data_IF_406195975480
#
_entry.id   IF_406195975480
#
_cell.length_a   1.000
_cell.length_b   1.000
_cell.length_c   1.000
_cell.angle_alpha   90.00
_cell.angle_beta   90.00
_cell.angle_gamma   90.00
#
_symmetry.space_group_name_H-M   'P 1'
#
loop_
_entity.id
_entity.type
_entity.pdbx_description
1 polymer ?
#
# COMPACT_ATOMS: atom_id res chain seq x y z
N UNK A 1 19.05 -21.84 10.04
CA UNK A 1 19.09 -22.54 12.05
C UNK A 1 17.43 -22.74 12.47
N UNK A 2 16.57 -23.76 12.56
CA UNK A 2 15.89 -23.27 13.23
C UNK A 2 15.18 -22.35 14.40
N UNK A 3 14.70 -21.75 14.77
CA UNK A 3 15.14 -20.48 15.98
C UNK A 3 14.17 -21.24 17.45
N UNK A 4 15.35 -21.72 17.78
CA UNK A 4 14.90 -22.29 19.74
C UNK A 4 15.69 -21.63 20.61
N UNK A 5 15.01 -21.56 21.57
CA UNK A 5 15.95 -21.31 22.64
C UNK A 5 14.61 -20.07 23.79
N UNK A 6 15.12 -19.01 24.46
CA UNK A 6 14.07 -18.48 25.29
C UNK A 6 13.09 -17.58 24.24
N UNK A 7 13.81 -17.07 23.30
CA UNK A 7 13.46 -15.94 22.28
C UNK A 7 12.44 -16.40 21.32
N UNK A 8 12.69 -17.89 21.47
CA UNK A 8 11.45 -18.21 20.27
C UNK A 8 10.42 -17.99 20.28
N UNK A 9 9.41 -17.64 20.93
CA UNK A 9 7.99 -17.77 21.59
C UNK A 9 8.04 -16.20 21.45
N UNK A 10 8.71 -15.12 22.18
CA UNK A 10 8.42 -13.75 22.14
C UNK A 10 8.55 -13.34 20.51
N UNK A 11 9.60 -13.62 19.74
CA UNK A 11 9.53 -13.84 18.24
C UNK A 11 8.91 -14.47 17.52
N UNK A 12 8.21 -15.45 17.72
CA UNK A 12 7.21 -15.90 17.10
C UNK A 12 5.56 -14.94 17.07
N UNK A 13 5.44 -14.87 18.10
CA UNK A 13 4.05 -13.68 18.38
C UNK A 13 3.78 -12.61 17.94
N UNK A 14 5.37 -11.90 17.88
CA UNK A 14 5.40 -10.56 17.14
C UNK A 14 5.39 -10.80 15.75
N UNK A 15 5.93 -11.67 15.29
CA UNK A 15 5.83 -11.63 13.39
C UNK A 15 4.85 -12.37 13.20
N UNK A 16 3.48 -13.05 14.27
CA UNK A 16 2.32 -13.08 13.91
C UNK A 16 1.32 -11.83 13.54
N UNK A 17 1.86 -10.88 14.76
CA UNK A 17 1.45 -9.65 14.87
C UNK A 17 1.47 -8.75 13.31
N UNK A 18 2.70 -9.16 12.93
CA UNK A 18 2.80 -8.24 11.54
C UNK A 18 2.07 -8.83 10.68
N UNK A 19 2.04 -10.59 10.56
CA UNK A 19 1.35 -10.87 9.25
C UNK A 19 -0.41 -10.40 9.41
N UNK A 20 -0.50 -10.47 10.62
CA UNK A 20 -2.62 -10.37 10.42
C UNK A 20 -2.37 -8.40 10.66
N UNK A 21 -1.46 -7.31 10.91
CA UNK A 21 -1.48 -6.16 11.25
C UNK A 21 -1.73 -5.60 9.42
N UNK A 22 -0.92 -6.51 8.73
CA UNK A 22 -0.24 -5.95 7.24
C UNK A 22 -1.29 -6.58 6.43
N UNK A 23 -1.98 -7.83 6.90
CA UNK A 23 -3.29 -8.23 6.38
C UNK A 23 -4.59 -7.34 6.48
N UNK A 24 -4.94 -7.30 7.79
CA UNK A 24 -5.59 -6.33 8.21
C UNK A 24 -5.42 -4.62 7.12
N UNK A 25 -4.40 -4.25 7.35
CA UNK A 25 -4.17 -3.22 6.47
C UNK A 25 -4.76 -3.33 4.95
N UNK A 26 -4.12 -4.66 4.11
CA UNK A 26 -4.60 -4.84 2.98
C UNK A 26 -6.06 -5.24 2.40
N UNK A 27 -6.80 -5.47 3.48
CA UNK A 27 -8.45 -5.40 3.61
C UNK A 27 -8.99 -4.20 3.92
N UNK A 28 -8.00 -3.10 4.30
CA UNK A 28 -8.67 -2.04 4.84
C UNK A 28 -8.96 -0.87 2.98
N UNK A 29 -7.67 -1.18 2.71
CA UNK A 29 -7.26 -0.12 1.25
C UNK A 29 -8.70 -0.81 0.33
N UNK A 30 -8.58 -2.59 0.35
CA UNK A 30 -10.08 -3.06 -0.59
C UNK A 30 -11.29 -2.17 -0.21
N UNK A 31 -11.45 -2.86 1.01
CA UNK A 31 -12.80 -1.75 1.39
C UNK A 31 -13.10 -0.10 1.54
N UNK A 32 -12.03 0.55 1.36
CA UNK A 32 -11.68 1.98 0.92
C UNK A 32 -12.30 2.03 -1.01
N UNK A 33 -11.54 1.07 -1.78
CA UNK A 33 -11.73 1.22 -2.97
C UNK A 33 -13.00 0.37 -3.58
N UNK A 34 -13.87 -0.57 -2.60
CA UNK A 34 -15.00 -0.77 -2.74
C UNK A 34 -16.10 0.08 -2.72
N UNK A 35 -15.84 1.02 -1.64
CA UNK A 35 -17.00 2.26 -1.06
C UNK A 35 -16.86 3.30 -1.96
N UNK A 36 -15.75 3.46 -2.95
CA UNK A 36 -15.85 4.43 -4.17
C UNK A 36 -16.49 4.13 -5.41
N UNK A 37 -17.20 5.14 -5.72
CA UNK A 37 -18.10 4.82 -6.83
C UNK A 37 -17.35 4.84 -7.98
N UNK A 38 -17.44 3.76 -8.96
CA UNK A 38 -17.05 3.03 -9.95
C UNK A 38 -16.46 4.00 -10.95
N UNK A 39 -17.02 5.47 -10.60
CA UNK A 39 -16.34 6.65 -11.67
C UNK A 39 -15.15 6.98 -11.03
N UNK A 40 -15.35 6.65 -9.91
CA UNK A 40 -14.15 7.88 -9.02
C UNK A 40 -12.96 7.00 -8.74
N UNK A 41 -13.26 5.35 -8.83
CA UNK A 41 -12.04 4.44 -8.36
C UNK A 41 -10.43 4.59 -8.64
N UNK A 42 -9.52 4.68 -8.00
CA UNK A 42 -8.45 4.81 -8.26
C UNK A 42 -7.62 3.59 -7.62
N UNK A 43 -6.76 3.08 -8.81
CA UNK A 43 -6.16 1.98 -8.57
C UNK A 43 -5.20 1.96 -7.64
N UNK A 44 -4.47 3.47 -7.18
CA UNK A 44 -3.64 3.49 -6.06
C UNK A 44 -4.10 2.72 -4.79
N UNK A 45 -5.46 2.91 -4.53
CA UNK A 45 -5.79 1.72 -3.28
C UNK A 45 -5.60 0.37 -3.69
N UNK A 46 -5.88 -0.15 -4.43
CA UNK A 46 -4.95 -1.40 -5.11
C UNK A 46 -4.23 -1.62 -4.95
N UNK A 47 -3.26 -0.87 -5.47
CA UNK A 47 -1.63 -1.23 -5.52
C UNK A 47 -1.12 -1.15 -4.08
N UNK A 48 -1.66 -0.37 -2.88
CA UNK A 48 -1.21 -0.33 -0.93
C UNK A 48 -1.86 -1.66 -1.20
N UNK A 49 -3.08 -2.02 -1.15
CA UNK A 49 -3.55 -3.18 -0.69
C UNK A 49 -2.51 -4.44 -1.02
N UNK A 50 -2.40 -4.56 -2.43
CA UNK A 50 -1.14 -5.79 -3.23
C UNK A 50 -0.02 -5.77 -2.07
N UNK A 51 0.82 -4.40 -2.66
CA UNK A 51 1.58 -4.11 -1.15
C UNK A 51 1.56 -4.88 0.20
N UNK A 52 0.30 -3.96 1.03
CA UNK A 52 0.57 -5.10 2.25
C UNK A 52 0.12 -6.54 2.31
N UNK A 53 -0.72 -6.88 1.61
CA UNK A 53 -0.51 -7.96 1.24
C UNK A 53 0.39 -9.08 0.83
N UNK A 54 1.45 -8.63 -0.02
CA UNK A 54 2.19 -9.11 -0.59
C UNK A 54 3.41 -8.96 0.82
N UNK A 55 3.38 -8.28 1.68
CA UNK A 55 4.41 -8.42 3.26
C UNK A 55 3.56 -9.59 4.15
N UNK A 56 2.19 -9.51 4.27
CA UNK A 56 1.75 -10.29 4.95
C UNK A 56 1.81 -11.23 4.59
N UNK A 57 1.84 -11.92 3.98
CA UNK A 57 2.44 -13.63 3.28
C UNK A 57 3.96 -13.38 3.32
N UNK A 58 4.61 -12.64 2.95
CA UNK A 58 5.79 -12.66 3.04
C UNK A 58 6.51 -13.29 4.98
N UNK A 59 5.81 -12.44 5.15
CA UNK A 59 5.76 -12.97 7.24
C UNK A 59 5.27 -14.27 6.89
N UNK A 60 3.98 -14.88 6.77
CA UNK A 60 3.54 -16.01 6.80
C UNK A 60 4.18 -17.00 6.37
N UNK A 61 5.14 -16.74 5.25
CA UNK A 61 6.03 -17.77 4.88
C UNK A 61 7.15 -18.23 5.57
N UNK A 62 7.66 -16.65 6.34
CA UNK A 62 9.05 -16.54 6.93
C UNK A 62 8.59 -17.15 8.45
N UNK A 63 7.58 -17.00 9.06
CA UNK A 63 7.19 -17.96 9.94
C UNK A 63 6.95 -19.48 9.86
N UNK A 64 6.77 -20.05 9.01
CA UNK A 64 6.65 -21.21 8.63
C UNK A 64 7.93 -21.81 8.40
N UNK A 65 8.38 -20.95 7.85
CA UNK A 65 9.95 -21.51 7.47
C UNK A 65 10.59 -21.20 8.61
N UNK A 66 10.70 -20.22 9.21
CA UNK A 66 11.86 -19.74 10.37
C UNK A 66 11.45 -21.23 11.70
N UNK A 67 10.50 -21.57 12.17
CA UNK A 67 9.77 -21.93 13.51
C UNK A 67 9.55 -23.30 12.78
N UNK A 68 8.89 -23.90 12.13
CA UNK A 68 8.07 -25.27 12.16
C UNK A 68 8.85 -26.24 11.10
N UNK A 69 9.98 -25.43 10.15
CA UNK A 69 10.26 -26.39 8.64
C UNK A 69 12.01 -26.74 8.90
N UNK A 70 12.42 -27.69 8.61
CA UNK A 70 13.30 -28.47 9.23
C UNK A 70 14.43 -28.51 7.98
N UNK A 71 15.82 -28.67 8.34
CA UNK A 71 16.76 -28.11 7.03
C UNK A 71 16.92 -29.32 6.44
N UNK A 72 16.53 -29.97 6.53
CA UNK A 72 16.28 -31.11 5.49
C UNK A 72 16.51 -31.09 3.93
N UNK A 73 17.25 -31.61 3.43
CA UNK A 73 17.33 -31.20 1.89
C UNK A 73 16.16 -31.71 1.04
N UNK A 74 15.60 -31.14 0.41
CA UNK A 74 13.88 -31.46 -0.77
C UNK A 74 14.69 -31.24 -1.73
N UNK A 75 14.88 -31.84 -2.83
CA UNK A 75 14.76 -32.81 -3.93
C UNK A 75 13.27 -33.11 -4.15
N UNK A 76 12.45 -33.02 -4.15
CA UNK A 76 11.57 -33.07 -4.47
C UNK A 76 11.40 -33.19 -6.15
N UNK A 77 11.33 -34.31 -6.69
CA UNK A 77 11.87 -34.55 -8.18
C UNK A 77 13.11 -34.34 -8.88
N UNK A 78 14.40 -34.25 -8.05
CA UNK A 78 15.50 -33.94 -8.31
C UNK A 78 15.45 -32.35 -9.39
N UNK A 79 14.78 -31.41 -8.76
CA UNK A 79 15.03 -29.86 -9.48
C UNK A 79 16.05 -29.49 -8.75
N UNK A 80 16.48 -29.67 -7.53
CA UNK A 80 17.44 -29.36 -6.95
C UNK A 80 18.57 -29.95 -6.45
N UNK A 81 19.91 -29.73 -6.45
CA UNK A 81 21.23 -30.28 -6.18
C UNK A 81 21.65 -29.79 -4.18
N UNK A 82 20.67 -28.26 -3.99
CA UNK A 82 20.78 -27.59 -2.96
C UNK A 82 19.64 -27.15 -2.69
N UNK A 83 19.64 -27.39 -0.89
CA UNK A 83 18.01 -26.38 -0.89
C UNK A 83 17.25 -26.90 0.24
N UNK A 84 16.77 -26.69 1.26
CA UNK A 84 16.13 -27.22 2.23
C UNK A 84 14.77 -26.84 2.44
N UNK A 85 13.83 -27.63 3.01
CA UNK A 85 12.22 -26.81 3.34
C UNK A 85 12.03 -25.75 3.72
N UNK A 86 12.92 -25.05 4.67
CA UNK A 86 12.73 -23.78 4.86
C UNK A 86 13.33 -23.05 4.25
N UNK A 87 14.46 -23.21 3.40
CA UNK A 87 14.49 -22.54 1.88
C UNK A 87 13.52 -22.20 1.31
N UNK A 88 13.10 -23.00 0.77
CA UNK A 88 11.98 -22.56 -0.37
C UNK A 88 10.25 -22.18 0.68
N UNK A 89 10.07 -22.27 1.42
CA UNK A 89 9.49 -21.07 1.97
C UNK A 89 9.71 -19.98 2.66
N UNK A 90 11.32 -19.56 2.65
CA UNK A 90 11.83 -18.25 2.62
C UNK A 90 11.89 -17.58 0.76
N UNK A 91 11.86 -18.53 0.01
CA UNK A 91 11.90 -18.35 -1.60
C UNK A 91 10.26 -17.82 -1.44
N UNK A 92 9.47 -18.36 -0.95
CA UNK A 92 8.01 -17.96 -1.19
C UNK A 92 7.90 -16.64 -0.59
N UNK A 93 8.28 -16.23 0.56
CA UNK A 93 8.15 -15.11 0.80
C UNK A 93 8.66 -14.09 0.25
N UNK A 94 10.30 -14.22 -0.54
CA UNK A 94 10.79 -13.11 -1.41
C UNK A 94 9.82 -13.11 -2.71
N UNK A 95 9.10 -14.55 -3.04
CA UNK A 95 8.49 -14.07 -4.20
C UNK A 95 7.39 -12.86 -4.14
N UNK A 96 6.61 -13.34 -2.90
CA UNK A 96 5.79 -12.54 -1.96
C UNK A 96 5.86 -10.79 -2.00
N UNK A 97 6.99 -10.69 -1.46
CA UNK A 97 7.31 -9.37 -1.46
C UNK A 97 7.68 -8.88 -2.44
N UNK A 98 8.56 -9.08 -3.79
CA UNK A 98 8.92 -9.00 -4.72
C UNK A 98 7.30 -8.47 -5.89
N UNK A 99 6.45 -9.61 -5.70
CA UNK A 99 4.93 -9.45 -6.14
C UNK A 99 4.28 -8.65 -6.08
N UNK A 100 4.17 -8.31 -4.03
CA UNK A 100 3.68 -6.83 -4.10
C UNK A 100 4.03 -5.92 -3.64
N UNK A 101 5.43 -5.79 -4.29
CA UNK A 101 6.22 -4.66 -4.76
C UNK A 101 5.95 -4.10 -5.89
N UNK A 102 5.72 -5.44 -7.18
CA UNK A 102 5.12 -5.20 -8.26
C UNK A 102 4.35 -4.23 -8.78
N UNK A 103 2.78 -5.33 -7.79
CA UNK A 103 1.39 -4.73 -8.14
C UNK A 103 1.36 -3.32 -7.54
N UNK A 104 1.82 -2.56 -6.36
CA UNK A 104 1.83 -2.03 -5.95
C UNK A 104 3.09 -0.67 -7.08
N UNK A 105 3.85 -0.55 -7.59
CA UNK A 105 4.69 -0.31 -8.67
C UNK A 105 3.58 -0.20 -10.25
N UNK A 106 3.07 -1.17 -10.73
CA UNK A 106 2.06 -1.12 -11.39
C UNK A 106 0.78 -0.33 -11.38
N UNK A 107 0.41 -0.22 -10.13
CA UNK A 107 -0.45 0.55 -9.92
C UNK A 107 -0.35 1.96 -9.98
N UNK A 108 0.63 2.50 -8.97
CA UNK A 108 0.70 3.93 -9.36
C UNK A 108 1.61 4.24 -10.28
N UNK A 109 2.10 3.48 -11.52
CA UNK A 109 2.53 4.45 -12.54
C UNK A 109 1.52 3.91 -13.81
N UNK A 110 0.65 3.44 -13.71
CA UNK A 110 -0.71 3.56 -14.28
C UNK A 110 -1.08 4.93 -14.35
N UNK A 111 -0.54 5.35 -13.80
CA UNK A 111 -1.34 7.22 -13.31
C UNK A 111 -0.39 8.14 -13.41
N UNK A 112 0.86 8.10 -13.55
CA UNK A 112 1.46 8.98 -13.41
C UNK A 112 3.02 8.42 -13.92
N UNK A 113 4.25 9.34 -15.01
CA UNK A 113 5.11 8.71 -15.55
C UNK A 113 5.89 9.72 -14.54
N UNK A 114 6.97 8.30 -14.18
CA UNK A 114 8.20 8.83 -12.94
C UNK A 114 9.53 8.53 -13.48
N UNK A 115 10.10 9.14 -13.09
CA UNK A 115 11.41 9.33 -13.75
C UNK A 115 11.84 9.73 -15.63
N UNK A 116 11.70 8.46 -15.98
CA UNK A 116 12.18 8.77 -17.91
C UNK A 116 10.76 8.29 -18.15
N UNK A 117 10.41 7.27 -18.39
CA UNK A 117 9.56 6.66 -19.02
C UNK A 117 8.53 5.83 -18.52
N UNK A 118 6.95 5.85 -18.94
CA UNK A 118 5.91 5.04 -18.22
C UNK A 118 6.08 3.91 -18.26
N UNK A 119 5.86 2.94 -16.39
CA UNK A 119 6.51 1.78 -16.34
C UNK A 119 7.53 1.48 -16.09
N UNK A 120 8.52 2.65 -15.65
CA UNK A 120 9.82 2.23 -15.74
C UNK A 120 10.21 1.00 -14.54
N UNK A 121 9.93 1.74 -13.03
CA UNK A 121 9.46 0.62 -12.21
C UNK A 121 9.15 -0.57 -12.23
N UNK A 122 7.71 -0.36 -13.11
CA UNK A 122 7.42 -2.17 -13.02
C UNK A 122 7.89 -2.76 -13.88
N UNK A 123 8.68 -2.38 -15.09
CA UNK A 123 9.84 -3.16 -15.84
C UNK A 123 10.66 -3.67 -14.96
N UNK A 124 11.23 -3.00 -14.36
CA UNK A 124 12.24 -3.22 -13.13
C UNK A 124 11.94 -4.36 -11.96
N UNK A 125 10.93 -4.26 -11.63
CA UNK A 125 9.99 -5.21 -10.39
C UNK A 125 9.94 -6.14 -11.38
N UNK A 126 9.36 -6.22 -12.44
CA UNK A 126 9.44 -7.38 -13.19
C UNK A 126 10.83 -8.25 -13.83
N UNK A 127 11.34 -7.67 -14.56
CA UNK A 127 12.46 -8.21 -14.56
C UNK A 127 13.22 -8.63 -13.12
N UNK A 128 12.82 -8.77 -12.31
CA UNK A 128 13.30 -9.03 -10.65
C UNK A 128 12.49 -10.00 -10.20
N UNK A 129 11.40 -9.70 -10.72
CA UNK A 129 10.51 -11.31 -10.60
C UNK A 129 10.51 -12.62 -11.37
N UNK A 130 10.79 -12.24 -12.92
CA UNK A 130 11.01 -13.42 -13.92
C UNK A 130 12.70 -13.57 -12.88
N UNK A 131 13.60 -13.00 -13.16
CA UNK A 131 15.04 -13.46 -12.59
C UNK A 131 14.94 -14.28 -11.34
N UNK A 132 14.10 -13.78 -9.96
CA UNK A 132 13.75 -14.73 -8.90
C UNK A 132 13.62 -16.21 -8.86
N UNK A 133 11.69 -15.89 -10.17
CA UNK A 133 11.75 -17.21 -10.82
C UNK A 133 12.45 -17.90 -11.36
N UNK A 134 13.75 -17.78 -11.77
CA UNK A 134 14.58 -18.43 -12.69
C UNK A 134 15.43 -18.86 -11.62
N UNK A 135 15.93 -18.24 -10.80
CA UNK A 135 16.29 -18.57 -9.58
C UNK A 135 16.09 -19.81 -8.80
N UNK A 136 14.86 -19.32 -8.53
CA UNK A 136 14.33 -20.79 -7.72
C UNK A 136 14.41 -22.05 -8.08
N UNK A 137 14.19 -22.06 -9.45
CA UNK A 137 14.28 -23.44 -10.51
C UNK A 137 16.13 -23.90 -10.57
N UNK A 138 17.00 -22.80 -10.19
CA UNK A 138 17.72 -23.59 -10.26
C UNK A 138 18.90 -23.79 -8.89
N UNK A 139 18.52 -22.72 -8.14
CA UNK A 139 18.89 -22.98 -7.18
C UNK A 139 18.28 -22.38 -5.42
N UNK A 140 17.62 -22.39 -4.47
CA UNK A 140 16.76 -22.03 -3.54
C UNK A 140 17.95 -21.26 -2.66
N UNK A 141 18.92 -21.76 -2.44
CA UNK A 141 20.26 -20.70 -1.62
C UNK A 141 20.38 -19.22 -2.08
N UNK A 142 20.34 -18.72 -3.44
CA UNK A 142 21.18 -17.81 -4.21
C UNK A 142 20.04 -16.94 -4.17
N UNK A 143 18.50 -17.02 -3.79
CA UNK A 143 17.51 -16.34 -3.56
C UNK A 143 17.67 -15.37 -2.73
N UNK A 144 18.52 -15.36 -1.64
CA UNK A 144 18.58 -14.67 -0.26
C UNK A 144 19.31 -13.12 -0.24
N UNK A 145 19.86 -13.17 -1.47
CA UNK A 145 20.78 -11.88 -2.09
C UNK A 145 19.38 -11.09 -2.86
N UNK A 146 18.48 -11.33 -3.37
CA UNK A 146 17.38 -10.68 -3.80
C UNK A 146 16.80 -9.83 -3.16
N UNK A 147 16.29 -9.79 -1.78
CA UNK A 147 16.09 -8.77 -0.54
C UNK A 147 17.14 -7.58 -0.38
N UNK A 148 18.04 -7.89 -0.96
CA UNK A 148 19.00 -6.66 -0.84
C UNK A 148 18.90 -6.18 -1.90
N UNK A 149 18.48 -6.27 -2.98
CA UNK A 149 18.44 -5.74 -4.54
C UNK A 149 16.78 -4.80 -4.73
N UNK A 150 15.83 -5.81 -4.01
CA UNK A 150 15.05 -5.25 -3.61
C UNK A 150 14.13 -4.14 -3.45
N UNK A 151 14.85 -4.15 -1.68
CA UNK A 151 14.40 -2.73 -0.71
C UNK A 151 15.04 -1.93 -0.89
N UNK A 152 16.54 -1.44 -1.70
CA UNK A 152 17.01 -0.23 -1.96
C UNK A 152 15.98 0.36 -3.31
N UNK A 153 15.93 -0.36 -4.47
CA UNK A 153 14.95 -0.43 -5.52
C UNK A 153 13.63 0.16 -5.26
N UNK A 154 13.34 -0.60 -3.82
CA UNK A 154 11.24 0.25 -3.79
C UNK A 154 11.73 1.09 -2.99
N UNK A 155 12.59 1.57 -2.29
CA UNK A 155 12.20 2.88 -1.31
C UNK A 155 13.39 3.94 -2.02
N UNK A 156 14.03 3.86 -3.47
CA UNK A 156 13.85 4.65 -4.05
C UNK A 156 12.87 5.07 -4.97
N UNK A 157 11.73 4.27 -5.60
CA UNK A 157 10.94 4.52 -6.27
C UNK A 157 9.39 5.02 -4.92
N UNK A 158 9.43 4.47 -3.62
CA UNK A 158 8.39 4.67 -3.05
C UNK A 158 8.77 6.54 -2.61
N UNK A 159 10.03 6.79 -2.65
CA UNK A 159 10.87 8.42 -2.38
C UNK A 159 10.19 9.20 -3.19
N UNK A 160 10.21 8.43 -4.78
CA UNK A 160 10.06 9.53 -6.12
C UNK A 160 8.47 9.66 -5.68
N UNK A 161 8.00 8.73 -6.20
CA UNK A 161 6.59 8.61 -5.88
C UNK A 161 5.86 9.58 -4.62
N UNK A 162 6.49 9.60 -3.50
CA UNK A 162 5.86 10.36 -2.15
C UNK A 162 6.49 11.86 -2.71
N UNK A 163 7.30 12.17 -3.23
CA UNK A 163 7.39 13.67 -3.68
C UNK A 163 7.11 14.17 -4.63
N UNK A 164 6.21 13.26 -5.70
CA UNK A 164 5.80 13.50 -7.37
C UNK A 164 3.88 13.45 -6.23
N UNK A 165 3.95 12.25 -5.50
CA UNK A 165 2.44 12.80 -4.67
C UNK A 165 2.66 14.36 -4.10
N UNK A 166 3.20 14.52 -3.13
CA UNK A 166 3.52 16.03 -2.68
C UNK A 166 2.86 17.01 -3.61
N UNK A 167 3.92 17.27 -4.59
CA UNK A 167 3.92 18.38 -5.61
C UNK A 167 2.62 18.43 -6.04
N UNK A 168 1.58 16.93 -6.56
CA UNK A 168 0.63 17.12 -7.09
C UNK A 168 -0.63 17.78 -6.42
N UNK A 169 -0.36 17.67 -4.68
CA UNK A 169 -1.92 16.80 -4.43
C UNK A 169 -2.05 18.10 -3.44
N UNK A 170 -0.99 19.42 -3.11
CA UNK A 170 -1.19 20.16 -1.69
C UNK A 170 -1.36 21.65 -2.17
N UNK A 171 -2.07 22.17 -2.04
CA UNK A 171 -2.41 23.55 -1.62
C UNK A 171 -3.01 23.48 0.27
N UNK A 172 -2.96 22.31 0.59
CA UNK A 172 -3.26 22.01 1.97
C UNK A 172 -2.31 21.59 3.11
N UNK A 173 -1.33 22.61 3.66
CA UNK A 173 0.13 22.35 3.77
C UNK A 173 -0.09 21.14 5.23
N UNK A 174 -1.51 20.51 5.75
CA UNK A 174 -1.16 19.84 6.72
C UNK A 174 -1.22 18.12 6.27
N UNK A 175 -1.71 18.34 5.45
CA UNK A 175 -1.72 16.69 4.85
C UNK A 175 -0.47 16.16 4.44
N UNK A 176 0.80 17.19 3.72
CA UNK A 176 1.88 16.82 3.38
C UNK A 176 3.14 16.60 4.51
N UNK A 177 2.35 17.50 5.67
CA UNK A 177 3.38 17.19 6.48
C UNK A 177 3.53 15.38 6.99
N UNK A 178 1.77 15.00 6.99
CA UNK A 178 1.65 13.84 7.72
C UNK A 178 1.82 12.69 6.90
N UNK A 179 1.64 12.58 5.61
CA UNK A 179 2.20 11.53 4.70
C UNK A 179 3.89 11.80 4.25
N UNK A 180 4.43 12.64 4.73
CA UNK A 180 5.99 12.90 4.96
C UNK A 180 6.39 12.00 5.57
N UNK A 181 5.74 11.80 7.22
CA UNK A 181 5.69 10.78 8.17
C UNK A 181 5.69 9.35 7.54
N UNK A 182 5.38 8.73 6.28
CA UNK A 182 5.87 7.45 5.59
C UNK A 182 7.10 7.25 5.45
N UNK A 183 7.47 8.11 4.98
CA UNK A 183 8.95 8.16 4.62
C UNK A 183 9.79 7.29 5.72
N UNK A 184 9.84 7.55 7.07
CA UNK A 184 10.88 7.29 7.96
C UNK A 184 10.09 6.10 8.41
N UNK A 185 8.52 5.45 8.42
CA UNK A 185 8.19 4.27 9.03
C UNK A 185 8.71 3.15 7.62
N UNK A 186 8.93 3.64 6.42
CA UNK A 186 8.91 2.55 5.61
C UNK A 186 10.79 2.22 5.57
N UNK A 187 11.74 3.48 6.10
CA UNK A 187 12.57 3.33 6.26
C UNK A 187 13.04 2.40 7.02
N UNK A 188 12.48 2.69 8.47
CA UNK A 188 12.92 1.83 10.03
C UNK A 188 12.12 0.21 9.45
N UNK A 189 10.98 -0.15 8.94
CA UNK A 189 10.38 -1.13 8.45
C UNK A 189 11.36 -1.93 7.71
N UNK A 190 12.34 -1.20 6.43
CA UNK A 190 13.68 -1.65 6.12
C UNK A 190 14.61 -2.25 6.54
N UNK A 191 15.25 -1.35 7.78
CA UNK A 191 16.60 -1.71 8.36
C UNK A 191 16.02 -2.29 9.30
N UNK A 192 14.50 -2.82 10.15
CA UNK A 192 14.10 -3.69 10.74
C UNK A 192 14.39 -5.20 9.89
N UNK A 193 13.96 -4.89 8.82
CA UNK A 193 13.87 -6.69 8.00
C UNK A 193 15.86 -6.58 8.04
N UNK A 194 16.43 -5.80 7.50
CA UNK A 194 17.99 -6.45 6.95
C UNK A 194 17.84 -6.92 8.39
N UNK A 195 18.35 -6.62 9.49
CA UNK A 195 17.99 -6.97 10.77
C UNK A 195 17.81 -8.56 11.31
N UNK A 196 16.47 -8.26 11.14
CA UNK A 196 16.11 -9.56 10.79
C UNK A 196 16.22 -10.61 9.50
N UNK A 197 17.04 -10.68 9.04
CA UNK A 197 17.39 -11.09 7.51
C UNK A 197 18.49 -11.88 8.28
N UNK A 198 18.57 -13.71 7.73
CA UNK A 198 19.21 -14.63 8.12
C UNK A 198 20.88 -14.43 8.04
N UNK A 199 21.47 -13.80 7.44
CA UNK A 199 22.56 -13.51 7.29
C UNK A 199 22.66 -12.77 7.92
N UNK A 200 22.42 -11.89 9.03
CA UNK A 200 22.42 -11.08 10.07
C UNK A 200 22.50 -11.71 11.61
N UNK A 201 21.95 -12.78 11.45
CA UNK A 201 21.16 -13.79 12.21
C UNK A 201 22.34 -14.51 12.79
N UNK A 202 23.04 -15.22 11.15
CA UNK A 202 24.17 -16.15 11.76
C UNK A 202 25.31 -15.46 12.13
N UNK A 203 25.98 -14.24 11.83
CA UNK A 203 26.41 -13.58 12.52
C UNK A 203 26.60 -12.66 13.96
N UNK A 204 25.19 -12.07 14.01
CA UNK A 204 25.13 -11.35 15.03
C UNK A 204 24.01 -11.74 16.04
N UNK A 205 23.67 -13.08 16.19
CA UNK A 205 22.88 -13.94 16.90
C UNK A 205 21.27 -13.18 17.22
N UNK A 206 20.59 -13.96 18.32
CA UNK A 206 19.22 -13.87 18.15
C UNK A 206 18.80 -12.78 18.67
N UNK A 207 19.54 -11.83 19.20
CA UNK A 207 19.18 -10.44 19.91
C UNK A 207 19.05 -8.99 18.57
N UNK A 208 19.43 -9.57 17.58
CA UNK A 208 19.79 -8.68 16.54
C UNK A 208 18.00 -8.45 15.95
N UNK A 209 17.60 -9.81 15.92
CA UNK A 209 16.50 -10.05 15.30
C UNK A 209 15.12 -9.95 15.80
N UNK A 210 15.42 -10.19 17.07
CA UNK A 210 14.60 -9.09 18.47
C UNK A 210 14.37 -7.83 18.15
N UNK A 211 15.59 -6.92 18.61
CA UNK A 211 15.62 -5.72 17.96
C UNK A 211 14.85 -4.96 16.50
N UNK A 212 15.29 -6.09 15.86
CA UNK A 212 15.03 -6.11 13.93
C UNK A 212 13.54 -6.19 14.04
N UNK A 213 12.74 -6.59 14.59
CA UNK A 213 11.88 -6.86 14.90
C UNK A 213 10.82 -6.24 15.79
N UNK A 214 11.02 -5.70 16.76
CA UNK A 214 10.77 -4.34 17.73
C UNK A 214 10.92 -2.86 16.74
N UNK A 215 11.65 -2.59 15.98
CA UNK A 215 11.68 -1.67 14.80
C UNK A 215 10.36 -2.08 13.98
N UNK A 216 10.75 -2.88 13.15
CA UNK A 216 9.44 -3.75 12.20
C UNK A 216 7.96 -3.08 13.31
N UNK A 217 8.19 -3.37 14.51
CA UNK A 217 6.72 -3.18 14.79
C UNK A 217 6.37 -1.71 15.06
N UNK A 218 7.07 -0.93 15.62
CA UNK A 218 7.24 0.27 15.76
C UNK A 218 6.46 1.16 14.69
N UNK A 219 7.43 0.73 13.34
CA UNK A 219 7.25 1.10 11.76
C UNK A 219 5.82 0.33 11.35
N UNK A 220 5.39 -0.48 11.57
CA UNK A 220 3.60 -1.22 11.47
C UNK A 220 2.77 -0.07 12.28
N UNK A 221 2.53 0.09 13.67
CA UNK A 221 2.00 0.79 14.10
C UNK A 221 2.01 2.16 13.56
N UNK A 222 3.35 2.58 13.32
CA UNK A 222 3.39 3.88 12.12
C UNK A 222 2.60 3.95 11.06
N UNK A 223 2.76 3.03 10.32
CA UNK A 223 1.91 2.80 9.14
C UNK A 223 0.57 2.58 8.81
N UNK A 224 0.19 1.69 10.09
CA UNK A 224 -1.36 1.67 10.24
C UNK A 224 -1.97 2.46 10.58
N UNK A 225 -1.59 3.60 11.82
CA UNK A 225 -2.11 4.70 12.15
C UNK A 225 -2.58 5.78 10.64
N UNK A 226 -1.43 5.74 9.95
CA UNK A 226 -1.59 6.76 8.83
C UNK A 226 -2.33 6.28 8.33
N UNK A 227 -2.53 4.82 7.58
CA UNK A 227 -3.20 4.27 6.57
C UNK A 227 -4.48 4.61 6.99
N UNK A 228 -5.10 4.22 8.25
CA UNK A 228 -6.06 4.54 8.74
C UNK A 228 -7.17 5.78 8.74
N UNK A 229 -5.91 7.22 8.95
CA UNK A 229 -6.33 8.46 8.88
C UNK A 229 -6.56 8.93 7.53
N UNK A 230 -5.44 8.06 5.84
CA UNK A 230 -5.18 8.63 5.13
C UNK A 230 -7.21 8.71 3.99
N UNK A 231 -7.58 9.82 3.73
CA UNK A 231 -9.33 9.73 3.13
C UNK A 231 -8.61 9.06 1.60
N UNK A 232 -9.16 8.49 0.81
CA UNK A 232 -9.66 7.56 -0.35
C UNK A 232 -8.78 8.16 -0.84
N UNK A 233 -7.49 7.69 -1.75
CA UNK A 233 -6.88 8.56 -3.07
C UNK A 233 -7.95 9.61 -4.11
N UNK A 234 -8.68 9.21 -4.08
CA UNK A 234 -10.13 9.80 -5.07
C UNK A 234 -10.32 10.90 -4.76
N UNK A 235 -9.95 11.66 -3.46
CA UNK A 235 -10.36 12.59 -2.99
C UNK A 235 -8.86 13.79 -3.19
N UNK A 236 -8.30 13.25 -3.50
CA UNK A 236 -6.72 13.70 -3.77
C UNK A 236 -6.54 14.27 -5.52
N UNK A 237 -6.98 13.55 -6.23
CA UNK A 237 -7.49 13.79 -7.86
C UNK A 237 -8.56 14.58 -7.95
N UNK A 238 -9.50 15.35 -6.85
CA UNK A 238 -10.92 15.83 -7.22
C UNK A 238 -11.23 17.05 -8.47
N UNK A 239 -10.06 17.65 -8.90
CA UNK A 239 -9.95 18.54 -9.86
C UNK A 239 -9.78 18.44 -11.28
N UNK A 240 -9.17 16.84 -11.47
CA UNK A 240 -9.59 16.15 -12.88
C UNK A 240 -10.80 15.39 -13.13
N UNK A 241 -11.80 15.39 -12.21
CA UNK A 241 -12.51 14.62 -11.86
C UNK A 241 -14.02 15.51 -11.79
N UNK A 242 -13.97 17.38 -11.90
CA UNK A 242 -15.04 18.12 -11.68
C UNK A 242 -15.35 18.08 -12.95
N UNK A 243 -16.74 17.43 -12.73
CA UNK A 243 -17.64 17.84 -14.45
C UNK A 243 -18.28 19.27 -14.73
N UNK A 244 -18.52 20.01 -13.63
CA UNK A 244 -18.86 21.55 -13.54
C UNK A 244 -19.36 22.43 -12.28
N UNK A 245 -18.51 22.88 -12.17
CA UNK A 245 -18.70 24.14 -11.05
C UNK A 245 -19.64 25.00 -11.27
N UNK A 246 -20.59 24.98 -9.81
CA UNK A 246 -21.94 26.23 -10.25
C UNK A 246 -21.52 27.13 -9.02
N UNK A 247 -21.75 28.24 -8.97
CA UNK A 247 -21.48 29.13 -8.07
C UNK A 247 -22.94 29.83 -8.09
N UNK A 248 -23.57 29.94 -6.88
CA UNK A 248 -25.10 30.24 -6.89
C UNK A 248 -25.18 31.13 -5.71
N UNK A 249 -25.99 32.88 -5.74
CA UNK A 249 -25.94 32.86 -5.15
C UNK A 249 -27.52 32.69 -3.73
N UNK A 250 -27.32 33.33 -2.52
CA UNK A 250 -28.50 32.91 -2.02
C UNK A 250 -29.79 32.56 -2.14
N UNK A 251 -30.39 33.05 -3.86
CA UNK A 251 -31.08 33.47 -3.93
C UNK A 251 -31.53 32.32 -5.19
N UNK A 252 -30.78 31.46 -5.24
CA UNK A 252 -30.82 30.61 -6.23
C UNK A 252 -30.26 30.49 -7.46
N UNK A 253 -29.90 31.93 -7.86
CA UNK A 253 -29.41 32.55 -9.27
C UNK A 253 -27.75 32.44 -9.75
N UNK A 254 -28.15 31.60 -10.42
CA UNK A 254 -26.41 30.82 -11.13
C UNK A 254 -25.68 32.10 -11.25
N UNK A 255 -24.70 32.35 -10.50
CA UNK A 255 -23.82 33.96 -10.67
C UNK A 255 -22.65 33.35 -11.86
N UNK A 256 -22.14 32.04 -12.06
CA UNK A 256 -20.82 31.23 -12.49
C UNK A 256 -21.61 29.55 -12.59
N UNK A 257 -21.13 29.64 -13.77
CA UNK A 257 -20.85 28.09 -14.38
C UNK A 257 -20.14 28.01 -15.62
N UNK A 258 -18.97 26.95 -14.85
CA UNK A 258 -18.45 25.95 -15.53
C UNK A 258 -18.15 24.92 -15.60
N UNK A 259 -18.73 24.17 -16.75
CA UNK A 259 -18.46 22.69 -17.26
C UNK A 259 -17.34 22.76 -17.90
N UNK A 260 -16.37 21.40 -16.90
CA UNK A 260 -14.75 20.96 -17.68
C UNK A 260 -14.80 20.13 -18.64
N UNK A 261 -16.26 18.90 -18.65
CA UNK A 261 -16.29 18.27 -19.77
C UNK A 261 -16.77 18.69 -20.92
N UNK A 262 -16.70 18.30 -22.16
CA UNK A 262 -16.75 18.45 -23.63
C UNK A 262 -18.21 18.22 -23.84
N UNK A 263 -18.95 17.65 -22.55
CA UNK A 263 -20.05 16.72 -23.04
C UNK A 263 -21.00 17.72 -23.51
N UNK A 264 -21.45 17.93 -24.16
CA UNK A 264 -22.45 19.65 -24.61
C UNK A 264 -23.80 18.79 -24.01
N UNK A 265 -23.83 19.19 -22.66
CA UNK A 265 -25.03 19.30 -21.69
C UNK A 265 -25.73 20.75 -22.32
N UNK A 266 -26.59 20.17 -23.50
CA UNK A 266 -28.01 21.58 -23.70
C UNK A 266 -28.71 21.76 -22.52
N UNK A 267 -28.63 21.47 -21.11
CA UNK A 267 -29.31 21.64 -20.05
C UNK A 267 -29.11 22.76 -19.73
N UNK A 268 -30.23 23.61 -19.64
CA UNK A 268 -30.33 24.99 -19.15
C UNK A 268 -29.66 25.51 -18.02
N UNK A 269 -28.85 26.04 -17.65
CA UNK A 269 -28.11 26.25 -16.38
C UNK A 269 -28.87 26.82 -15.55
N UNK A 270 -30.12 27.85 -15.81
CA UNK A 270 -30.91 28.32 -15.16
C UNK A 270 -32.15 27.48 -14.00
N UNK A 271 -32.91 25.96 -15.47
CA UNK A 271 -33.20 24.89 -14.65
C UNK A 271 -32.58 24.29 -13.77
N UNK A 272 -30.97 23.86 -13.63
CA UNK A 272 -30.75 23.02 -13.20
C UNK A 272 -30.33 24.12 -11.72
N UNK A 273 -30.04 24.75 -11.80
CA UNK A 273 -29.84 26.06 -10.53
C UNK A 273 -31.00 26.63 -9.61
N UNK A 274 -32.29 26.50 -11.00
CA UNK A 274 -33.64 26.38 -9.97
C UNK A 274 -33.93 25.31 -9.39
N UNK A 275 -33.80 24.28 -9.93
CA UNK A 275 -34.01 22.89 -8.94
C UNK A 275 -33.30 22.72 -8.00
N UNK A 276 -32.06 22.95 -8.03
CA UNK A 276 -31.38 22.88 -6.42
C UNK A 276 -31.17 23.67 -5.78
N UNK A 277 -31.74 24.50 -5.93
CA UNK A 277 -32.34 25.65 -5.00
C UNK A 277 -33.59 25.30 -4.74
N UNK A 278 -34.53 25.28 -5.18
CA UNK A 278 -35.98 23.88 -4.74
C UNK A 278 -35.46 22.95 -3.58
N UNK A 279 -34.48 22.15 -4.33
CA UNK A 279 -34.56 20.81 -3.12
C UNK A 279 -33.91 21.71 -1.92
N UNK A 280 -32.88 22.70 -1.59
CA UNK A 280 -32.66 23.23 -0.99
C UNK A 280 -33.70 23.54 0.52
N UNK A 281 -34.72 24.57 -0.41
CA UNK A 281 -35.70 25.32 0.59
C UNK A 281 -36.45 23.89 0.83
N UNK A 282 -36.72 22.86 0.15
CA UNK A 282 -37.75 21.87 0.57
C UNK A 282 -37.25 20.82 2.23
N UNK A 283 -35.20 21.03 1.58
CA UNK A 283 -34.65 20.51 2.43
C UNK A 283 -34.58 21.30 3.79
N UNK A 284 -34.74 22.67 4.05
CA UNK A 284 -34.77 24.01 4.90
C UNK A 284 -36.43 23.53 5.48
N UNK A 285 -37.12 23.41 4.89
CA UNK A 285 -39.00 22.76 5.33
C UNK A 285 -38.41 21.98 6.49
N UNK A 286 -38.16 20.84 5.63
CA UNK A 286 -38.25 19.85 6.08
C UNK A 286 -37.56 19.16 7.89
N UNK A 287 -36.04 20.08 7.44
CA UNK A 287 -35.55 19.96 9.01
C UNK A 287 -35.92 20.91 9.96
N UNK A 288 -36.45 22.10 9.08
CA UNK A 288 -37.62 23.23 10.17
C UNK A 288 -38.85 22.56 10.69
N UNK A 289 -39.15 21.90 9.98
CA UNK A 289 -40.60 20.91 10.53
C UNK A 289 -40.26 20.14 11.53
N UNK A 290 -39.27 19.43 11.41
CA UNK A 290 -38.48 18.06 12.60
C UNK A 290 -38.23 18.72 13.51
N UNK A 291 -38.03 20.30 13.41
CA UNK A 291 -37.50 20.66 14.88
C UNK A 291 -38.85 21.21 15.83
N UNK A 292 -39.56 21.52 14.78
CA UNK A 292 -40.99 22.13 15.34
C UNK A 292 -42.32 21.16 16.08
N UNK A 293 -41.79 19.78 15.40
CA UNK A 293 -42.68 19.03 15.65
C UNK A 293 -42.12 18.10 16.77
N UNK A 294 -41.39 18.42 17.66
CA UNK A 294 -40.41 17.89 18.73
C UNK A 294 -40.95 18.61 20.12
N UNK A 295 -41.67 19.60 19.95
CA UNK A 295 -42.67 20.14 21.57
C UNK A 295 -43.17 19.93 22.12
#
# INVERSE_FOLDING_TARGET
>A
MVIEGPLRLPLLTIEWFFAVILLELGLLFILKFMRQEKQLRTSQEIGYSGLFFGFSLTWFFLIIGNYYMSETVVSNFFLWDQGSMRALFSNFSYLSLITGSLIFAFSMEKHRIYLFKKYFFTICFLSLTITSLTVFFINLEIIKIIPFIIWPLFLVFLTIYLVDFFKAGIKAETIAIELLKFIPAFILLAVGFFLSHDYFMQNLALEFRLGGSLLQLLALISLAYFSIRLPAFAEYDWFEKLEELLVMNKAGICLFHKSFTDQISHLNEILMSGALYSVNILLDELTSAKATGSS
#
